data_IF_507251276853
#
_entry.id   IF_507251276853
#
_cell.length_a   1.000
_cell.length_b   1.000
_cell.length_c   1.000
_cell.angle_alpha   90.00
_cell.angle_beta   90.00
_cell.angle_gamma   90.00
#
_symmetry.space_group_name_H-M   'P 1'
#
loop_
_entity.id
_entity.type
_entity.pdbx_description
1 polymer ?
#
# COMPACT_ATOMS: atom_id res chain seq x y z
N UNK A 1 -12.54 -32.11 52.34
CA UNK A 1 -12.58 -30.42 52.56
C UNK A 1 -11.10 -30.62 51.72
N UNK A 2 -10.73 -29.82 50.15
CA UNK A 2 -11.38 -29.02 49.40
C UNK A 2 -11.55 -29.29 47.95
N UNK A 3 -12.55 -29.50 47.61
CA UNK A 3 -13.40 -27.99 46.80
C UNK A 3 -12.09 -27.35 45.83
N UNK A 4 -12.35 -27.76 44.47
CA UNK A 4 -12.39 -26.90 43.43
C UNK A 4 -11.14 -25.84 42.56
N UNK A 5 -10.21 -26.86 41.65
CA UNK A 5 -9.70 -25.79 41.02
C UNK A 5 -10.00 -25.99 39.37
N UNK A 6 -11.32 -25.77 39.22
CA UNK A 6 -11.61 -25.62 37.91
C UNK A 6 -12.06 -24.48 36.87
N UNK A 7 -11.01 -23.67 36.75
CA UNK A 7 -11.34 -22.29 36.44
C UNK A 7 -10.04 -22.04 35.50
N UNK A 8 -9.87 -21.81 34.15
CA UNK A 8 -10.78 -21.66 32.65
C UNK A 8 -10.44 -22.15 31.57
N UNK A 9 -11.51 -22.31 30.82
CA UNK A 9 -11.20 -22.59 29.72
C UNK A 9 -11.18 -21.37 28.87
N UNK A 10 -10.61 -20.99 28.18
CA UNK A 10 -10.69 -19.69 27.40
C UNK A 10 -10.94 -20.53 25.67
N UNK A 11 -12.19 -20.63 26.31
CA UNK A 11 -13.10 -20.51 24.49
C UNK A 11 -12.64 -18.81 23.65
N UNK A 12 -11.88 -19.07 22.91
CA UNK A 12 -11.33 -17.70 21.20
C UNK A 12 -12.46 -18.23 20.87
N UNK A 13 -13.76 -16.97 21.01
CA UNK A 13 -14.77 -17.26 19.94
C UNK A 13 -14.24 -16.21 18.91
N UNK A 14 -14.22 -17.35 17.85
CA UNK A 14 -14.05 -16.80 16.38
C UNK A 14 -15.44 -16.30 15.87
N UNK A 15 -15.13 -15.12 16.25
CA UNK A 15 -16.05 -14.15 15.38
C UNK A 15 -15.51 -13.24 14.99
N UNK A 16 -15.22 -14.23 13.74
CA UNK A 16 -14.08 -14.00 12.51
C UNK A 16 -14.78 -13.68 11.43
N UNK A 17 -15.61 -13.17 11.21
CA UNK A 17 -16.15 -12.31 9.27
C UNK A 17 -16.79 -11.41 9.62
N UNK A 18 -17.75 -11.55 10.20
CA UNK A 18 -18.83 -10.23 10.31
C UNK A 18 -17.86 -8.81 10.86
N UNK A 19 -16.97 -9.02 11.80
CA UNK A 19 -16.06 -8.02 12.52
C UNK A 19 -14.92 -7.54 10.87
N UNK A 20 -14.38 -8.45 10.27
CA UNK A 20 -13.23 -8.58 9.38
C UNK A 20 -13.70 -7.41 8.43
N UNK A 21 -14.87 -7.99 7.70
CA UNK A 21 -15.47 -7.09 6.33
C UNK A 21 -15.71 -5.84 6.96
N UNK A 22 -16.13 -5.34 8.11
CA UNK A 22 -16.20 -4.34 8.52
C UNK A 22 -14.94 -3.34 8.87
N UNK A 23 -14.07 -3.97 9.35
CA UNK A 23 -12.40 -3.70 9.60
C UNK A 23 -11.87 -3.02 7.67
N UNK A 24 -12.18 -4.15 7.04
CA UNK A 24 -11.55 -4.29 5.80
C UNK A 24 -12.47 -2.42 4.98
N UNK A 25 -13.81 -2.10 4.92
CA UNK A 25 -14.59 -1.52 5.01
C UNK A 25 -13.68 -0.33 5.43
N UNK A 26 -13.63 -0.22 6.67
CA UNK A 26 -13.11 1.07 7.41
C UNK A 26 -11.68 1.33 6.93
N UNK A 27 -10.90 0.11 6.72
CA UNK A 27 -9.24 0.33 6.25
C UNK A 27 -9.50 1.08 4.75
N UNK A 28 -10.29 0.76 3.85
CA UNK A 28 -10.86 1.47 2.37
C UNK A 28 -11.47 2.44 2.46
N UNK A 29 -12.22 2.62 3.73
CA UNK A 29 -12.51 4.32 2.99
C UNK A 29 -11.35 5.42 4.40
N UNK A 30 -10.23 4.63 5.15
CA UNK A 30 -9.40 5.57 5.73
C UNK A 30 -8.73 5.80 4.52
N UNK A 31 -8.32 5.09 3.28
CA UNK A 31 -7.20 5.00 2.28
C UNK A 31 -7.60 6.22 1.63
N UNK A 32 -9.22 6.19 0.81
CA UNK A 32 -9.54 6.79 0.18
C UNK A 32 -9.78 8.15 0.83
N UNK A 33 -9.84 8.47 2.39
CA UNK A 33 -10.03 9.56 2.78
C UNK A 33 -8.31 10.27 3.29
N UNK A 34 -7.28 9.39 2.92
CA UNK A 34 -5.99 10.02 3.09
C UNK A 34 -5.80 10.47 1.39
N UNK A 35 -6.26 9.76 0.57
CA UNK A 35 -5.99 10.24 -0.92
C UNK A 35 -6.79 11.08 -0.81
N UNK A 36 -7.43 11.65 -0.51
CA UNK A 36 -8.37 13.36 -0.38
C UNK A 36 -7.77 14.39 -0.01
N UNK A 37 -7.39 13.79 1.18
CA UNK A 37 -6.18 14.64 2.46
C UNK A 37 -5.08 15.13 1.04
N UNK A 38 -4.43 14.33 1.03
CA UNK A 38 -3.21 14.27 0.30
C UNK A 38 -3.26 14.97 -0.93
N UNK A 39 -4.27 15.14 -1.52
CA UNK A 39 -4.54 15.51 -2.80
C UNK A 39 -5.22 16.94 -2.59
N UNK A 40 -5.99 17.62 -1.21
CA UNK A 40 -6.17 19.18 -0.67
C UNK A 40 -4.94 19.70 -0.34
N UNK A 41 -4.02 18.91 0.26
CA UNK A 41 -2.69 19.47 0.75
C UNK A 41 -1.10 19.76 -0.39
N UNK A 42 -1.96 18.42 -1.57
CA UNK A 42 -1.23 18.88 -2.68
C UNK A 42 -1.46 20.26 -2.97
N UNK A 43 -2.40 20.63 -3.52
CA UNK A 43 -2.88 21.92 -4.01
C UNK A 43 -2.11 23.11 -2.89
N UNK A 44 -2.54 23.00 -1.52
CA UNK A 44 -2.60 23.76 -0.71
C UNK A 44 -0.56 24.31 -0.74
N UNK A 45 -0.16 23.04 -0.25
CA UNK A 45 1.15 23.32 -0.47
C UNK A 45 1.97 23.86 -1.54
N UNK A 46 1.10 23.52 -2.61
CA UNK A 46 1.76 23.35 -3.91
C UNK A 46 2.83 22.76 -4.50
N UNK A 47 2.75 21.67 -3.72
CA UNK A 47 3.78 19.93 -4.31
C UNK A 47 3.18 18.90 -4.59
N UNK A 48 3.92 18.02 -4.59
CA UNK A 48 3.73 16.84 -5.08
C UNK A 48 3.74 15.76 -4.44
N UNK A 49 2.75 14.76 -4.01
CA UNK A 49 2.74 14.10 -3.18
C UNK A 49 2.54 12.65 -3.35
N UNK A 50 2.41 11.49 -3.16
CA UNK A 50 2.40 10.34 -3.68
C UNK A 50 2.48 9.23 -2.48
N UNK A 51 2.11 7.87 -3.12
CA UNK A 51 1.84 6.70 -2.02
C UNK A 51 2.66 6.07 -2.76
N UNK A 52 3.34 5.52 -1.68
CA UNK A 52 4.21 3.96 -1.99
C UNK A 52 3.46 2.98 -1.08
N UNK A 53 3.15 1.85 -2.36
CA UNK A 53 2.29 0.63 -1.85
C UNK A 53 2.63 -0.61 -1.88
N UNK A 54 2.68 -1.17 -1.11
CA UNK A 54 3.02 -2.43 -0.73
C UNK A 54 1.47 -3.48 -0.80
N UNK A 55 2.27 -5.07 -0.87
CA UNK A 55 1.24 -5.39 -0.56
C UNK A 55 0.74 -5.36 0.77
N UNK A 56 1.48 -5.16 1.95
CA UNK A 56 1.20 -5.13 3.31
C UNK A 56 1.38 -3.70 3.92
N UNK A 57 1.69 -2.57 3.29
CA UNK A 57 1.51 -1.46 3.84
C UNK A 57 1.78 -0.18 2.65
N UNK A 58 1.18 0.84 3.24
CA UNK A 58 1.48 1.89 2.20
C UNK A 58 2.36 2.70 3.53
N UNK A 59 3.14 4.12 2.26
CA UNK A 59 3.52 5.19 2.75
C UNK A 59 3.51 6.12 2.12
N UNK A 60 2.86 7.67 2.48
CA UNK A 60 3.00 8.61 1.73
C UNK A 60 4.63 9.49 1.83
N UNK A 61 4.99 9.94 0.55
CA UNK A 61 6.18 10.61 0.29
C UNK A 61 5.72 12.06 -0.28
N UNK A 62 6.59 12.73 -0.26
CA UNK A 62 6.73 14.02 -1.13
C UNK A 62 7.39 14.37 -1.93
N UNK A 63 7.48 14.96 -2.55
CA UNK A 63 8.53 15.47 -3.38
C UNK A 63 9.20 16.67 -3.22
N UNK A 64 10.51 16.75 -3.20
CA UNK A 64 11.65 17.53 -2.89
C UNK A 64 12.20 18.27 -4.22
N UNK A 65 11.39 19.38 -4.73
CA UNK A 65 12.13 20.01 -6.03
C UNK A 65 13.27 20.74 -5.94
N UNK A 66 13.71 21.13 -4.37
CA UNK A 66 14.95 21.69 -4.41
C UNK A 66 16.38 20.64 -4.62
N UNK A 67 16.09 18.99 -4.03
CA UNK A 67 16.63 18.18 -4.51
C UNK A 67 16.07 17.17 -4.87
N UNK A 68 15.20 17.07 -6.19
CA UNK A 68 14.63 16.00 -7.22
C UNK A 68 14.57 15.17 -6.42
N UNK A 69 14.03 14.73 -5.11
CA UNK A 69 14.02 13.29 -4.41
C UNK A 69 12.33 13.27 -4.46
N UNK A 70 12.29 12.06 -3.75
CA UNK A 70 10.97 11.75 -3.19
C UNK A 70 11.48 11.39 -1.62
N UNK A 71 10.94 11.88 -0.68
CA UNK A 71 11.09 11.78 0.79
C UNK A 71 10.05 11.33 1.36
N UNK A 72 10.08 10.50 2.85
CA UNK A 72 8.94 10.46 3.69
C UNK A 72 8.62 11.79 4.50
N UNK A 73 7.55 11.90 4.43
CA UNK A 73 6.38 13.04 5.04
C UNK A 73 6.93 12.97 6.36
N UNK A 74 7.21 13.76 7.57
CA UNK A 74 7.67 13.83 8.62
C UNK A 74 6.40 13.65 9.62
N UNK A 75 6.36 12.96 10.63
CA UNK A 75 5.29 12.65 10.85
C UNK A 75 4.46 11.02 10.82
N UNK A 76 4.07 11.40 9.01
CA UNK A 76 3.76 10.20 8.41
C UNK A 76 4.22 8.99 8.46
N UNK A 77 3.99 8.06 9.00
CA UNK A 77 4.94 6.72 9.14
C UNK A 77 4.16 5.74 8.22
N UNK A 78 5.02 4.88 8.08
CA UNK A 78 4.59 3.85 7.27
C UNK A 78 3.45 2.66 7.50
N UNK A 79 1.87 2.45 7.24
CA UNK A 79 0.72 2.46 7.54
C UNK A 79 1.21 0.53 7.19
N UNK A 80 1.09 -0.07 7.92
CA UNK A 80 0.49 -1.93 7.88
C UNK A 80 -0.52 -1.81 7.53
N UNK A 81 -0.54 -2.82 6.66
CA UNK A 81 -2.39 -3.44 6.60
C UNK A 81 -2.39 -4.44 7.82
N UNK A 82 -3.12 -5.14 8.54
CA UNK A 82 -3.92 -5.96 9.51
C UNK A 82 -3.09 -7.46 8.52
N UNK A 83 -3.38 -8.27 9.02
CA UNK A 83 -2.49 -9.86 8.86
C UNK A 83 -3.46 -10.59 7.73
N UNK A 84 -4.75 -9.79 7.95
CA UNK A 84 -6.09 -10.52 7.43
C UNK A 84 -6.56 -9.94 5.91
N UNK A 85 -5.25 -9.09 5.80
CA UNK A 85 -5.55 -8.14 4.69
C UNK A 85 -4.44 -7.98 3.82
N UNK A 86 -4.72 -7.39 2.44
CA UNK A 86 -3.65 -7.27 1.57
C UNK A 86 -3.85 -6.40 0.65
N UNK A 87 -3.19 -5.54 -0.14
CA UNK A 87 -2.89 -4.39 -1.23
C UNK A 87 -2.97 -5.02 -2.83
N UNK A 88 -3.51 -4.78 -3.51
CA UNK A 88 -3.38 -5.08 -4.95
C UNK A 88 -3.42 -3.34 -5.72
N UNK A 89 -2.68 -3.00 -6.53
CA UNK A 89 -2.33 -1.71 -7.32
C UNK A 89 -2.41 -2.48 -8.60
N UNK A 90 -3.60 -1.82 -9.39
CA UNK A 90 -3.09 -1.70 -11.11
C UNK A 90 -3.22 -0.43 -11.41
N UNK A 91 -1.86 -0.07 -12.36
CA UNK A 91 -2.11 1.12 -13.11
C UNK A 91 -2.05 1.08 -14.19
N UNK A 92 -3.03 2.00 -15.35
CA UNK A 92 -3.20 1.79 -16.52
C UNK A 92 -3.53 0.48 -17.17
N UNK A 93 -4.14 0.01 -16.42
CA UNK A 93 -4.62 -1.74 -16.42
C UNK A 93 -3.51 -2.63 -16.89
N UNK A 94 -2.42 -2.47 -16.43
CA UNK A 94 -1.03 -3.22 -16.06
C UNK A 94 -0.86 -3.82 -14.89
N UNK A 95 -1.25 -5.35 -14.22
CA UNK A 95 -1.18 -5.52 -12.79
C UNK A 95 -0.22 -5.40 -12.01
N UNK A 96 0.14 -4.61 -11.28
CA UNK A 96 1.33 -4.35 -10.97
C UNK A 96 2.05 -5.39 -9.68
N UNK A 97 2.68 -6.09 -9.98
CA UNK A 97 3.63 -7.06 -8.84
C UNK A 97 3.67 -6.03 -7.55
N UNK A 98 3.37 -6.12 -6.56
CA UNK A 98 3.62 -5.04 -5.09
C UNK A 98 4.56 -6.10 -4.62
N UNK A 99 6.03 -5.46 -4.42
CA UNK A 99 6.58 -6.33 -3.35
C UNK A 99 6.47 -6.22 -2.17
N UNK A 100 6.70 -7.63 -1.73
CA UNK A 100 6.47 -7.71 -0.04
C UNK A 100 7.77 -7.24 0.26
N UNK A 101 7.94 -6.57 2.02
CA UNK A 101 8.81 -5.99 2.10
C UNK A 101 10.06 -7.16 2.72
N UNK A 102 10.87 -7.09 1.56
CA UNK A 102 12.22 -8.25 2.12
C UNK A 102 13.03 -7.79 3.14
N UNK A 103 13.13 -8.51 4.30
CA UNK A 103 13.56 -8.00 5.71
C UNK A 103 15.16 -7.74 4.77
N UNK A 104 15.82 -6.78 4.42
CA UNK A 104 17.64 -6.78 4.41
C UNK A 104 17.90 -7.52 5.80
N UNK A 105 18.60 -8.76 4.97
CA UNK A 105 20.19 -9.54 5.56
C UNK A 105 20.79 -9.43 4.50
N UNK A 106 21.99 -9.33 5.03
CA UNK A 106 23.56 -8.65 4.32
C UNK A 106 24.16 -10.42 3.36
N UNK A 107 24.68 -9.90 2.29
CA UNK A 107 26.00 -10.11 1.88
C UNK A 107 26.15 -11.51 1.39
N UNK A 108 26.23 -11.56 -0.15
CA UNK A 108 27.34 -11.75 -0.97
C UNK A 108 27.49 -11.59 -2.24
N UNK A 109 28.99 -11.19 -2.85
CA UNK A 109 29.04 -10.52 -4.24
C UNK A 109 30.02 -11.51 -5.09
N UNK A 110 28.76 -12.43 -6.14
CA UNK A 110 29.09 -13.43 -6.97
C UNK A 110 29.22 -12.65 -7.98
N UNK A 111 31.19 -12.68 -8.95
CA UNK A 111 31.72 -12.34 -9.93
C UNK A 111 31.23 -13.35 -11.13
N UNK A 112 30.81 -13.03 -12.46
CA UNK A 112 31.23 -13.48 -13.14
C UNK A 112 30.76 -12.67 -14.82
N UNK A 113 31.75 -12.58 -15.28
CA UNK A 113 32.07 -11.06 -16.16
C UNK A 113 31.67 -12.02 -17.98
N UNK A 114 31.49 -11.37 -19.07
CA UNK A 114 31.17 -11.75 -20.16
C UNK A 114 29.39 -11.31 -20.66
N UNK A 115 29.32 -10.83 -21.42
CA UNK A 115 29.23 -10.18 -22.29
C UNK A 115 28.40 -9.88 -23.60
N UNK A 116 27.20 -9.33 -23.58
CA UNK A 116 26.70 -9.03 -24.87
C UNK A 116 25.31 -7.42 -24.65
N UNK A 117 24.88 -6.75 -25.36
CA UNK A 117 24.99 -5.01 -25.23
C UNK A 117 23.44 -5.24 -24.77
N UNK A 118 23.36 -3.83 -24.13
CA UNK A 118 21.83 -2.76 -24.33
C UNK A 118 20.96 -3.37 -23.27
N UNK A 119 21.17 -2.84 -21.73
CA UNK A 119 20.10 -2.74 -20.64
C UNK A 119 21.28 -2.15 -19.55
N UNK A 120 21.93 -0.22 -20.10
CA UNK A 120 21.99 0.24 -18.80
C UNK A 120 21.27 0.55 -17.91
N UNK A 121 20.38 -0.30 -17.32
CA UNK A 121 19.74 -0.22 -15.97
C UNK A 121 21.42 -0.04 -15.09
N UNK A 122 21.30 1.11 -14.88
CA UNK A 122 22.64 1.16 -13.88
C UNK A 122 22.06 0.58 -13.09
N UNK A 123 22.50 -0.26 -12.20
CA UNK A 123 22.47 -1.11 -10.68
C UNK A 123 23.56 -0.09 -9.40
N UNK A 124 23.05 1.51 -9.74
CA UNK A 124 23.30 2.43 -8.81
C UNK A 124 23.33 1.38 -7.13
N UNK A 125 24.07 0.99 -6.61
CA UNK A 125 24.99 0.11 -5.26
C UNK A 125 24.70 1.58 -4.57
N UNK A 126 23.78 2.36 -4.37
CA UNK A 126 23.07 3.40 -3.46
C UNK A 126 21.83 3.08 -2.78
N UNK A 127 21.43 3.13 -1.90
CA UNK A 127 19.72 2.52 -1.20
C UNK A 127 18.86 3.35 -2.26
N UNK A 128 18.13 2.39 -2.97
CA UNK A 128 17.01 2.48 -3.80
C UNK A 128 16.26 3.58 -3.42
N UNK A 129 15.74 4.54 -4.01
CA UNK A 129 15.17 5.66 -3.37
C UNK A 129 13.60 4.93 -3.45
N UNK A 130 12.91 5.42 -2.60
CA UNK A 130 11.55 5.15 -2.68
C UNK A 130 10.47 5.95 -3.73
N UNK A 131 10.44 5.17 -4.62
CA UNK A 131 9.43 5.81 -5.71
C UNK A 131 7.95 5.36 -5.59
N UNK A 132 6.91 6.60 -5.50
CA UNK A 132 5.93 6.28 -5.36
C UNK A 132 5.20 5.42 -6.49
N UNK A 133 4.49 4.80 -6.40
CA UNK A 133 3.33 4.05 -7.40
C UNK A 133 1.99 5.13 -8.13
N UNK A 134 2.25 5.78 -6.95
CA UNK A 134 0.61 6.58 -6.80
C UNK A 134 1.25 7.90 -7.59
N UNK A 135 0.67 8.36 -7.67
CA UNK A 135 1.35 10.60 -7.50
C UNK A 135 -0.06 10.97 -7.69
N UNK A 136 0.13 12.29 -6.84
CA UNK A 136 -0.90 12.77 -6.42
C UNK A 136 -0.32 14.93 -6.35
N UNK A 137 -0.75 14.95 -7.87
CA UNK A 137 -0.39 16.29 -7.80
C UNK A 137 -0.89 18.03 -7.70
N UNK A 138 0.05 19.09 -7.74
CA UNK A 138 -0.12 19.97 -7.57
C UNK A 138 -1.53 20.56 -8.04
N UNK A 139 -1.40 19.86 -9.00
CA UNK A 139 -3.03 20.34 -9.94
C UNK A 139 -4.21 20.47 -9.35
N UNK A 140 -4.01 18.90 -8.38
CA UNK A 140 -5.29 18.19 -7.60
C UNK A 140 -5.44 17.21 -8.47
N UNK A 141 -4.77 17.11 -9.54
CA UNK A 141 -5.04 15.56 -10.42
C UNK A 141 -4.22 14.18 -10.27
N UNK A 142 -4.51 12.96 -10.35
CA UNK A 142 -3.88 11.80 -9.57
C UNK A 142 -3.72 10.89 -10.87
N UNK A 143 -2.32 9.85 -10.85
CA UNK A 143 -2.47 9.39 -11.90
C UNK A 143 -3.48 7.99 -11.44
N UNK A 144 -4.14 8.07 -12.86
CA UNK A 144 -5.04 6.79 -12.65
C UNK A 144 -4.58 5.36 -12.27
N UNK A 145 -5.33 4.62 -11.49
CA UNK A 145 -4.94 3.44 -10.90
C UNK A 145 -6.39 2.42 -10.60
N UNK A 146 -6.54 1.63 -10.01
CA UNK A 146 -7.22 0.27 -9.63
C UNK A 146 -6.53 0.04 -7.96
N UNK A 147 -7.03 0.24 -6.77
CA UNK A 147 -6.38 -0.22 -5.61
C UNK A 147 -7.41 -1.17 -5.21
N UNK A 148 -7.49 -2.11 -5.13
CA UNK A 148 -7.87 -3.37 -4.04
C UNK A 148 -7.28 -3.73 -2.88
N UNK A 149 -8.41 -3.63 -1.62
CA UNK A 149 -8.01 -3.93 -0.33
C UNK A 149 -9.22 -5.14 -0.17
N UNK A 150 -8.39 -6.10 -0.36
CA UNK A 150 -8.49 -7.42 -0.33
C UNK A 150 -8.47 -8.22 1.17
N UNK A 151 -9.32 -9.10 1.61
CA UNK A 151 -8.71 -10.14 2.49
C UNK A 151 -8.25 -11.09 1.99
N UNK A 152 -7.26 -12.20 2.88
CA UNK A 152 -6.22 -13.23 2.12
C UNK A 152 -7.28 -14.41 2.14
N UNK A 153 -8.22 -14.24 2.85
CA UNK A 153 -8.92 -15.56 2.30
C UNK A 153 -9.61 -15.75 0.90
N UNK A 154 -9.36 -16.91 0.25
CA UNK A 154 -9.70 -17.26 -0.76
C UNK A 154 -11.07 -16.60 -1.38
N UNK A 155 -11.44 -16.43 -0.53
CA UNK A 155 -13.49 -15.62 -1.10
C UNK A 155 -14.16 -14.51 0.07
N UNK A 156 -12.93 -14.27 0.35
CA UNK A 156 -12.99 -12.82 1.10
C UNK A 156 -13.67 -11.54 0.82
N UNK A 157 -13.85 -10.70 1.48
CA UNK A 157 -14.34 -9.68 0.87
C UNK A 157 -13.69 -8.70 -0.01
N UNK A 158 -13.68 -8.03 -1.13
CA UNK A 158 -12.85 -7.10 -1.45
C UNK A 158 -13.37 -5.80 -2.08
N UNK A 159 -12.84 -4.55 -1.19
CA UNK A 159 -12.69 -3.32 -1.76
C UNK A 159 -11.95 -3.14 -2.37
N UNK A 160 -13.00 -1.72 -3.65
CA UNK A 160 -12.10 -1.39 -4.92
C UNK A 160 -12.38 0.23 -4.53
N UNK A 161 -11.11 1.51 -4.71
CA UNK A 161 -10.52 2.29 -5.13
C UNK A 161 -10.45 2.71 -6.54
N UNK A 162 -11.23 3.27 -7.13
CA UNK A 162 -10.66 3.27 -8.49
C UNK A 162 -11.28 5.23 -8.87
N UNK A 163 -9.68 5.44 -9.73
CA UNK A 163 -9.36 6.98 -10.44
C UNK A 163 -9.48 6.91 -11.66
N UNK A 164 -9.45 7.87 -12.46
CA UNK A 164 -9.24 8.08 -14.14
C UNK A 164 -7.96 9.18 -14.07
N UNK A 165 -8.06 9.98 -12.92
CA UNK A 165 -7.18 11.02 -12.26
C UNK A 165 -7.67 12.36 -12.12
N UNK A 166 -9.13 12.22 -12.36
CA UNK A 166 -9.97 13.25 -12.41
C UNK A 166 -10.59 12.96 -10.93
N UNK A 167 -11.40 11.59 -10.82
CA UNK A 167 -12.31 12.01 -9.76
C UNK A 167 -11.47 11.65 -8.65
N UNK A 168 -12.13 11.71 -7.19
CA UNK A 168 -11.54 10.99 -6.17
C UNK A 168 -12.11 9.88 -6.18
N UNK A 169 -11.28 8.76 -5.36
CA UNK A 169 -11.37 7.50 -5.55
C UNK A 169 -12.78 7.30 -4.17
N UNK A 170 -12.97 6.85 -4.42
CA UNK A 170 -13.89 6.11 -3.17
C UNK A 170 -13.86 4.99 -3.27
N UNK A 171 -14.42 4.40 -1.80
CA UNK A 171 -14.01 2.66 -1.49
C UNK A 171 -15.35 2.01 -1.90
N UNK A 172 -15.57 1.09 -2.65
CA UNK A 172 -16.52 0.65 -3.20
C UNK A 172 -16.34 -1.18 -2.93
N UNK A 173 -17.44 -1.95 -2.81
CA UNK A 173 -17.15 -3.20 -2.88
C UNK A 173 -16.96 -4.20 -4.47
N UNK A 174 -15.94 -4.37 -4.39
CA UNK A 174 -16.08 -5.10 -5.49
C UNK A 174 -16.93 -6.36 -5.84
N UNK A 175 -17.16 -6.12 -7.24
CA UNK A 175 -18.70 -7.31 -7.77
C UNK A 175 -17.48 -8.44 -8.28
N UNK A 176 -18.73 -9.54 -7.60
CA UNK A 176 -17.12 -10.97 -7.62
C UNK A 176 -16.65 -11.11 -8.85
N UNK A 177 -15.31 -11.30 -8.43
CA UNK A 177 -14.12 -12.03 -8.87
C UNK A 177 -14.93 -13.05 -9.91
N UNK A 178 -15.05 -13.12 -11.28
CA UNK A 178 -15.42 -14.13 -12.57
C UNK A 178 -14.03 -14.51 -12.24
#
# INVERSE_FOLDING_TARGET
MVIIGSLLSLAVLSTGNANTSRELRDEAQRLSGLIAVLSDEAVLDNREYGLLVRSESYRVLAYDEAKGVWAAVPGQNEHRMPVWARLELELEGEPLKLSTPVKENDDEPGLSQDQDEEKKEKEKNGPRQPEPQLLILSSGELSPFRLEIAEREPKGTVYELVSDGFQMPKAELAKERR
#
